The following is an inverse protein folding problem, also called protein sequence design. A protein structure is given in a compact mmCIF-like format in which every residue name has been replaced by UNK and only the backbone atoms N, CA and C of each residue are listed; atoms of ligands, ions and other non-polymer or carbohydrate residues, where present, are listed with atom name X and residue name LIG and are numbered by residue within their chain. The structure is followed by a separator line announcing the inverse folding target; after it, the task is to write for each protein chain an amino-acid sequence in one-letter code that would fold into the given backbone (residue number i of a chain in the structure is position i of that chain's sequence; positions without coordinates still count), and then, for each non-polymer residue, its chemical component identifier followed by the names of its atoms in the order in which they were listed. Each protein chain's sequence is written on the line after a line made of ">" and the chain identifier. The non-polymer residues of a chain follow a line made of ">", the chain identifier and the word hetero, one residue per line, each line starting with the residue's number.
data_IF_052470702462
#
_entry.id   IF_052470702462
#
_cell.length_a   1.000
_cell.length_b   1.000
_cell.length_c   1.000
_cell.angle_alpha   90.00
_cell.angle_beta   90.00
_cell.angle_gamma   90.00
#
_symmetry.space_group_name_H-M   'P 1'
#
loop_
_entity.id
_entity.type
_entity.pdbx_description
1 polymer ?
#
# COMPACT_ATOMS: atom_id res chain seq x y z
N UNK A 1 11.74 1.25 -14.18
CA UNK A 1 11.02 0.07 -14.12
C UNK A 1 9.25 0.28 -14.03
N UNK A 2 8.92 -0.64 -14.76
CA UNK A 2 7.57 -0.49 -14.97
C UNK A 2 6.69 -1.12 -14.15
N UNK A 3 4.99 -0.64 -13.56
CA UNK A 3 4.05 -1.65 -13.28
C UNK A 3 2.89 -1.87 -13.99
N UNK A 4 2.63 -2.79 -14.76
CA UNK A 4 1.37 -3.03 -15.65
C UNK A 4 0.11 -3.05 -14.89
N UNK A 5 -1.07 -2.19 -14.83
CA UNK A 5 -2.22 -2.00 -14.23
C UNK A 5 -3.70 -2.58 -15.32
N UNK A 6 -4.38 -2.23 -14.67
CA UNK A 6 -5.65 -2.64 -15.19
C UNK A 6 -5.97 -2.13 -16.66
N UNK A 7 -6.14 -3.07 -17.80
CA UNK A 7 -6.11 -2.05 -18.79
C UNK A 7 -5.19 -2.08 -19.99
N UNK A 8 -4.37 -2.78 -19.18
CA UNK A 8 -3.09 -2.85 -19.94
C UNK A 8 -2.38 -1.46 -19.76
N UNK A 9 -2.70 -0.06 -18.87
CA UNK A 9 -1.90 0.81 -18.64
C UNK A 9 -1.06 0.55 -18.10
N UNK A 10 0.19 1.43 -17.73
CA UNK A 10 1.56 1.13 -17.22
C UNK A 10 1.90 2.39 -16.47
N UNK A 11 2.31 2.01 -14.98
CA UNK A 11 2.75 2.87 -13.95
C UNK A 11 4.44 3.05 -14.46
N UNK A 12 5.21 4.23 -14.68
CA UNK A 12 6.63 3.88 -14.28
C UNK A 12 6.58 4.09 -12.90
N UNK A 13 7.74 3.56 -12.42
CA UNK A 13 7.82 3.81 -10.81
C UNK A 13 9.46 3.88 -10.99
N UNK A 14 9.99 4.61 -11.98
CA UNK A 14 11.39 5.07 -11.80
C UNK A 14 11.17 5.82 -12.23
N UNK A 15 12.22 7.12 -11.53
CA UNK A 15 13.04 6.53 -10.21
C UNK A 15 12.63 5.96 -8.45
N UNK A 16 11.50 6.90 -8.75
CA UNK A 16 10.56 6.42 -7.53
C UNK A 16 8.89 7.11 -8.22
N UNK A 17 7.98 5.98 -7.37
CA UNK A 17 6.36 6.34 -7.64
C UNK A 17 5.91 6.91 -5.89
N UNK A 18 5.29 7.73 -5.73
CA UNK A 18 4.29 8.25 -4.59
C UNK A 18 3.36 7.81 -4.42
N UNK A 19 2.62 6.99 -3.59
CA UNK A 19 1.41 6.38 -3.67
C UNK A 19 0.67 6.88 -2.08
N UNK A 20 -0.77 8.07 -2.35
CA UNK A 20 -1.10 8.82 -1.91
C UNK A 20 -1.80 8.01 -0.55
N UNK A 21 -2.35 7.81 0.51
CA UNK A 21 -2.75 7.33 1.40
C UNK A 21 -4.28 7.96 1.77
N UNK A 22 -5.22 7.27 1.08
CA UNK A 22 -6.83 7.89 1.57
C UNK A 22 -7.39 7.16 2.49
N UNK A 23 -7.67 7.56 3.34
CA UNK A 23 -8.96 6.70 4.64
C UNK A 23 -10.12 7.31 4.57
N UNK A 24 -10.79 6.36 4.17
CA UNK A 24 -12.26 6.53 4.10
C UNK A 24 -12.87 5.99 5.11
N UNK A 25 -12.64 6.17 6.50
CA UNK A 25 -12.89 5.91 7.94
C UNK A 25 -13.44 6.47 8.58
N UNK A 26 -14.63 6.96 9.45
CA UNK A 26 -15.07 7.55 10.38
C UNK A 26 -13.40 7.81 11.39
N UNK A 27 -12.53 7.02 11.98
CA UNK A 27 -11.67 7.19 12.69
C UNK A 27 -10.58 7.92 12.29
N UNK A 28 -10.54 8.61 11.28
CA UNK A 28 -9.30 8.99 10.70
C UNK A 28 -8.47 10.07 11.23
N UNK A 29 -8.02 9.31 12.63
CA UNK A 29 -7.38 10.30 13.91
C UNK A 29 -6.47 11.27 13.06
N UNK A 30 -5.63 11.17 12.33
CA UNK A 30 -4.64 11.51 11.54
C UNK A 30 -5.19 13.00 10.95
N UNK A 31 -6.26 13.10 10.07
CA UNK A 31 -6.91 14.08 9.46
C UNK A 31 -8.20 14.80 10.07
N UNK A 32 -8.28 14.41 11.41
CA UNK A 32 -9.29 14.74 12.25
C UNK A 32 -10.66 14.78 11.80
N UNK A 33 -11.09 13.76 11.61
CA UNK A 33 -12.37 13.12 11.18
C UNK A 33 -12.68 13.74 9.74
N UNK A 34 -11.94 14.12 8.98
CA UNK A 34 -12.25 15.59 7.70
C UNK A 34 -13.07 14.73 6.28
N UNK A 35 -13.11 12.98 6.83
CA UNK A 35 -13.40 12.26 5.57
C UNK A 35 -14.52 11.31 5.80
N UNK A 36 -15.16 11.81 6.83
CA UNK A 36 -16.95 10.91 7.13
C UNK A 36 -17.74 11.20 5.80
N UNK A 37 -17.41 11.72 4.58
CA UNK A 37 -18.38 12.05 3.40
C UNK A 37 -17.88 11.44 2.12
N UNK A 38 -18.10 11.21 1.41
CA UNK A 38 -17.57 10.82 -0.45
C UNK A 38 -17.44 12.65 -0.71
N UNK A 39 -17.45 13.17 -0.51
CA UNK A 39 -17.08 14.43 -1.21
C UNK A 39 -15.53 14.99 0.02
N UNK A 40 -15.51 14.98 1.28
CA UNK A 40 -14.34 14.98 2.23
C UNK A 40 -13.50 14.30 1.42
N UNK A 41 -13.16 13.02 1.27
CA UNK A 41 -12.71 11.66 0.60
C UNK A 41 -11.91 12.37 -1.12
N UNK A 42 -13.07 13.00 -1.63
CA UNK A 42 -12.90 13.41 -3.10
C UNK A 42 -12.02 14.61 -2.99
N UNK A 43 -12.17 15.93 -1.72
CA UNK A 43 -11.42 16.77 -1.75
C UNK A 43 -9.55 16.58 -1.44
N UNK A 44 -9.91 15.67 -0.60
CA UNK A 44 -8.22 15.16 -0.12
C UNK A 44 -7.77 14.31 -1.48
N UNK A 45 -8.26 13.41 -2.07
CA UNK A 45 -7.52 12.96 -3.07
C UNK A 45 -7.12 14.11 -4.47
N UNK A 46 -8.56 15.13 -4.52
CA UNK A 46 -7.75 16.25 -5.37
C UNK A 46 -6.40 16.60 -4.73
N UNK A 47 -6.11 16.87 -3.50
CA UNK A 47 -5.26 17.61 -2.95
C UNK A 47 -4.07 16.96 -3.27
N UNK A 48 -4.13 15.51 -2.92
CA UNK A 48 -2.97 14.54 -2.81
C UNK A 48 -2.13 14.92 -4.53
N UNK A 49 -3.17 14.51 -5.44
CA UNK A 49 -2.71 14.57 -6.57
C UNK A 49 -2.11 16.06 -6.56
N UNK A 50 -2.83 17.05 -6.79
CA UNK A 50 -1.81 18.67 -6.48
C UNK A 50 -0.88 18.71 -6.25
N UNK A 51 -0.48 17.77 -4.52
CA UNK A 51 0.82 17.61 -4.12
C UNK A 51 1.46 16.50 -5.24
N UNK A 52 1.63 16.20 -5.77
CA UNK A 52 1.98 15.36 -6.77
C UNK A 52 2.13 13.43 -6.30
N UNK A 53 0.61 13.50 -5.52
CA UNK A 53 0.66 11.80 -5.76
C UNK A 53 0.75 10.92 -7.20
N UNK A 54 1.39 9.91 -7.68
CA UNK A 54 1.44 9.68 -9.00
C UNK A 54 0.30 8.61 -8.72
N UNK A 55 -0.20 8.08 -7.59
CA UNK A 55 -1.42 7.05 -7.49
C UNK A 55 -2.16 7.07 -6.00
N UNK A 56 -3.28 6.91 -6.09
CA UNK A 56 -4.23 7.28 -5.08
C UNK A 56 -4.32 6.07 -4.52
N UNK A 57 -4.37 5.70 -2.74
CA UNK A 57 -4.41 4.33 -2.21
C UNK A 57 -5.56 4.28 -1.22
N UNK A 58 -7.00 4.11 -1.89
CA UNK A 58 -8.49 4.42 -0.90
C UNK A 58 -8.55 2.84 -0.41
N UNK A 59 -8.47 3.28 1.24
CA UNK A 59 -8.81 2.36 2.26
C UNK A 59 -10.50 2.54 2.65
N UNK A 60 -11.01 1.67 3.48
CA UNK A 60 -12.50 2.05 4.17
C UNK A 60 -12.67 1.16 5.11
N UNK A 61 -11.18 0.27 5.32
CA UNK A 61 -11.37 -0.11 6.72
C UNK A 61 -9.42 -0.25 7.37
N UNK A 62 -9.93 0.38 8.31
CA UNK A 62 -8.13 0.30 9.30
C UNK A 62 -7.20 -0.75 9.20
N UNK A 63 -6.51 -0.90 8.97
CA UNK A 63 -5.55 -2.24 8.76
C UNK A 63 -4.23 -2.01 9.80
N UNK A 64 -4.54 -1.03 11.03
CA UNK A 64 -3.76 -0.97 12.30
C UNK A 64 -4.17 -2.03 13.17
N UNK A 65 -2.73 -2.30 13.69
CA UNK A 65 -3.30 -3.46 14.73
C UNK A 65 -4.41 -3.11 15.98
N UNK A 66 -5.09 -4.18 16.25
CA UNK A 66 -6.35 -4.35 16.81
C UNK A 66 -7.39 -3.07 16.24
N UNK A 67 -7.20 -3.19 15.02
CA UNK A 67 -8.57 -2.35 13.95
C UNK A 67 -9.94 -3.74 13.94
N UNK A 68 -10.96 -3.09 13.84
CA UNK A 68 -12.10 -4.12 13.86
C UNK A 68 -12.55 -4.42 12.98
N UNK A 69 -12.43 -5.44 12.06
CA UNK A 69 -13.23 -5.54 10.70
C UNK A 69 -14.46 -5.11 10.38
N UNK A 70 -14.90 -4.20 9.57
CA UNK A 70 -16.04 -3.72 8.77
C UNK A 70 -16.47 -5.00 8.06
N UNK A 71 -17.75 -4.87 7.86
CA UNK A 71 -18.27 -5.89 7.10
C UNK A 71 -18.44 -5.34 5.39
N UNK A 72 -18.44 -6.42 4.37
CA UNK A 72 -18.06 -6.22 2.88
C UNK A 72 -18.79 -4.81 2.41
N UNK A 73 -20.18 -4.51 2.82
CA UNK A 73 -21.21 -4.18 2.52
C UNK A 73 -20.91 -2.16 3.20
N UNK A 74 -20.52 -2.65 4.26
CA UNK A 74 -19.99 -0.96 4.92
C UNK A 74 -18.81 -0.59 4.06
N UNK A 75 -17.41 -1.65 3.90
CA UNK A 75 -16.40 -0.95 2.74
C UNK A 75 -16.82 -0.77 1.42
N UNK A 76 -17.70 -1.16 1.04
CA UNK A 76 -18.59 -1.02 -0.38
C UNK A 76 -19.14 0.37 -0.77
N UNK A 77 -19.64 0.76 0.27
CA UNK A 77 -20.97 2.09 0.63
C UNK A 77 -20.13 3.18 0.73
N UNK A 78 -18.52 2.92 1.34
CA UNK A 78 -17.35 3.78 1.72
C UNK A 78 -16.94 4.45 0.50
N UNK A 79 -15.95 3.20 -0.13
CA UNK A 79 -15.30 3.24 -1.40
C UNK A 79 -15.95 3.96 -2.63
N UNK A 80 -16.68 2.76 -2.96
CA UNK A 80 -17.59 3.10 -4.33
C UNK A 80 -18.04 4.60 -4.82
N UNK A 81 -18.59 5.10 -3.87
CA UNK A 81 -18.88 6.59 -3.97
C UNK A 81 -18.07 7.42 -4.64
N UNK A 82 -16.68 7.69 -3.40
CA UNK A 82 -15.59 8.12 -4.09
C UNK A 82 -14.70 8.20 -5.47
N UNK A 83 -14.52 6.26 -5.54
CA UNK A 83 -13.99 5.81 -7.15
C UNK A 83 -14.99 6.51 -8.06
N UNK A 84 -16.49 6.49 -7.97
CA UNK A 84 -16.98 6.91 -9.33
C UNK A 84 -16.86 8.32 -9.10
N UNK A 85 -16.93 9.39 -8.18
CA UNK A 85 -16.45 10.76 -8.07
C UNK A 85 -15.24 11.03 -8.44
N UNK A 86 -14.06 10.20 -8.58
CA UNK A 86 -12.66 10.70 -8.65
C UNK A 86 -12.94 10.16 -10.55
N UNK A 87 -13.62 9.14 -11.04
CA UNK A 87 -13.86 8.69 -12.66
C UNK A 87 -14.44 10.35 -13.04
N UNK A 88 -15.37 10.43 -12.51
CA UNK A 88 -16.06 11.62 -13.20
C UNK A 88 -15.82 13.19 -13.28
N UNK A 89 -14.63 13.15 -12.15
CA UNK A 89 -14.01 14.37 -11.65
C UNK A 89 -13.36 14.92 -12.70
N UNK A 90 -13.23 16.07 -13.59
CA UNK A 90 -12.07 16.35 -14.90
C UNK A 90 -10.70 16.18 -14.43
N UNK A 91 -10.19 16.49 -13.49
CA UNK A 91 -8.79 16.91 -12.60
C UNK A 91 -8.30 15.28 -12.12
N UNK A 92 -9.25 14.42 -11.91
CA UNK A 92 -8.85 13.13 -11.46
C UNK A 92 -9.03 12.01 -12.25
N UNK A 93 -9.99 12.23 -13.59
CA UNK A 93 -10.01 10.90 -14.09
C UNK A 93 -9.54 9.81 -14.64
N UNK A 94 -8.47 10.36 -15.00
CA UNK A 94 -7.13 9.57 -15.57
C UNK A 94 -5.95 9.29 -14.19
N UNK A 95 -6.36 9.60 -13.13
CA UNK A 95 -5.44 9.08 -11.93
C UNK A 95 -5.44 7.88 -11.67
N UNK A 96 -4.17 7.30 -11.49
CA UNK A 96 -4.37 5.51 -11.17
C UNK A 96 -4.84 5.41 -9.74
N UNK A 97 -5.97 4.56 -9.64
CA UNK A 97 -6.18 4.40 -8.13
C UNK A 97 -6.14 2.93 -8.12
N UNK A 98 -5.86 2.92 -6.83
CA UNK A 98 -5.96 1.59 -6.04
C UNK A 98 -6.40 1.58 -4.91
N UNK A 99 -7.09 0.12 -4.75
CA UNK A 99 -7.88 0.27 -3.73
C UNK A 99 -7.53 -1.44 -2.53
N UNK A 100 -7.34 -0.54 -1.20
CA UNK A 100 -6.16 -1.40 0.30
C UNK A 100 -8.10 -2.00 -0.18
N UNK A 101 -7.67 -3.13 -0.36
CA UNK A 101 -8.76 -4.49 0.36
C UNK A 101 -8.31 -5.88 0.19
N UNK A 102 -8.85 -6.56 0.71
CA UNK A 102 -8.05 -7.84 0.62
C UNK A 102 -9.21 -9.01 0.11
N UNK A 103 -10.69 -8.43 -0.03
CA UNK A 103 -11.96 -8.80 -0.02
C UNK A 103 -12.35 -8.78 -1.58
N UNK A 104 -12.68 -9.73 -2.05
CA UNK A 104 -12.77 -10.47 -3.91
C UNK A 104 -14.23 -9.79 -4.10
N UNK A 105 -15.01 -9.69 -3.54
CA UNK A 105 -16.50 -8.99 -3.45
C UNK A 105 -15.94 -7.21 -3.74
N UNK A 106 -15.35 -6.68 -3.03
CA UNK A 106 -14.95 -5.40 -3.04
C UNK A 106 -14.07 -4.95 -3.93
N UNK A 107 -13.19 -5.27 -4.00
CA UNK A 107 -11.97 -5.85 -5.19
C UNK A 107 -12.76 -5.92 -6.83
N UNK A 108 -13.85 -6.80 -7.12
CA UNK A 108 -14.39 -6.61 -8.04
C UNK A 108 -15.44 -5.37 -8.30
N UNK A 109 -15.85 -5.19 -7.45
CA UNK A 109 -16.94 -3.40 -7.50
C UNK A 109 -15.68 -2.95 -8.13
N UNK A 110 -14.99 -2.12 -7.31
CA UNK A 110 -14.00 -1.24 -7.21
C UNK A 110 -13.15 -1.44 -8.71
N UNK A 111 -12.44 -2.61 -9.11
CA UNK A 111 -12.69 -2.82 -10.25
C UNK A 111 -13.39 -2.26 -11.69
N UNK A 112 -14.71 -2.86 -11.35
CA UNK A 112 -15.86 -2.43 -12.57
C UNK A 112 -16.46 -0.59 -12.45
N UNK A 113 -16.00 -0.27 -10.93
CA UNK A 113 -16.46 1.32 -10.75
C UNK A 113 -15.03 1.89 -11.37
N UNK A 114 -13.69 1.07 -11.79
CA UNK A 114 -12.60 1.78 -12.59
C UNK A 114 -11.39 1.73 -11.90
N UNK A 115 -11.23 1.40 -10.52
CA UNK A 115 -10.05 1.27 -10.19
C UNK A 115 -8.91 0.32 -11.01
N UNK A 116 -7.66 0.66 -10.66
CA UNK A 116 -6.63 -0.11 -11.45
C UNK A 116 -5.90 -0.97 -10.84
N UNK A 117 -5.82 -0.60 -9.35
CA UNK A 117 -4.65 -1.13 -8.83
C UNK A 117 -5.68 -2.18 -7.35
N UNK A 118 -5.03 -3.17 -7.06
CA UNK A 118 -5.53 -4.09 -5.79
C UNK A 118 -4.33 -3.91 -4.88
N UNK A 119 -4.64 -3.28 -3.81
CA UNK A 119 -3.26 -3.80 -2.54
C UNK A 119 -4.29 -4.25 -1.54
N UNK A 120 -3.14 -5.17 -1.29
CA UNK A 120 -3.84 -6.48 -0.43
C UNK A 120 -2.97 -6.85 0.42
N UNK A 121 -3.15 -6.23 1.82
CA UNK A 121 -2.30 -7.09 2.73
C UNK A 121 -2.14 -8.42 3.44
N UNK A 122 -2.98 -9.22 2.61
CA UNK A 122 -3.06 -10.78 2.58
C UNK A 122 -2.73 -11.99 1.97
N UNK A 123 -1.91 -11.49 0.96
CA UNK A 123 -1.49 -12.23 -0.45
C UNK A 123 -2.71 -13.03 -0.51
N UNK A 124 -4.17 -13.03 -0.71
CA UNK A 124 -5.29 -13.58 -0.52
C UNK A 124 -5.44 -14.47 0.30
N UNK A 125 -4.71 -14.60 1.18
CA UNK A 125 -5.35 -15.80 2.06
C UNK A 125 -5.92 -15.47 3.38
N UNK A 126 -6.64 -13.82 3.24
CA UNK A 126 -8.05 -13.77 4.09
C UNK A 126 -9.55 -13.93 3.51
N UNK A 127 -9.58 -13.55 1.71
CA UNK A 127 -10.35 -14.27 0.92
C UNK A 127 -9.55 -14.80 -0.02
N UNK A 128 -9.88 -15.95 -0.40
CA UNK A 128 -9.06 -17.02 -1.33
C UNK A 128 -9.72 -16.26 -2.85
N UNK A 129 -11.45 -15.91 -2.60
CA UNK A 129 -11.77 -15.63 -3.77
C UNK A 129 -11.31 -14.38 -4.51
N UNK A 130 -10.21 -13.48 -3.70
CA UNK A 130 -9.63 -12.53 -4.60
C UNK A 130 -8.72 -13.05 -5.58
N UNK A 131 -8.17 -14.48 -5.38
CA UNK A 131 -7.55 -14.83 -6.57
C UNK A 131 -8.33 -14.88 -7.96
N UNK A 132 -9.30 -15.16 -7.91
CA UNK A 132 -9.97 -15.43 -9.16
C UNK A 132 -10.44 -14.05 -9.74
N UNK A 133 -10.83 -12.79 -8.39
CA UNK A 133 -11.15 -11.77 -9.29
C UNK A 133 -9.78 -11.29 -10.02
N UNK A 134 -8.33 -11.24 -9.55
CA UNK A 134 -7.13 -10.85 -10.11
C UNK A 134 -6.97 -11.26 -11.50
N UNK A 135 -7.27 -13.04 -11.45
CA UNK A 135 -7.05 -13.27 -12.74
C UNK A 135 -8.06 -12.90 -13.37
N UNK A 136 -9.03 -12.83 -13.46
CA UNK A 136 -10.16 -11.96 -14.19
C UNK A 136 -9.92 -10.87 -14.55
N UNK A 137 -9.91 -10.07 -13.74
CA UNK A 137 -9.50 -8.65 -14.45
C UNK A 137 -8.17 -7.75 -14.51
N UNK A 138 -7.07 -8.66 -14.14
CA UNK A 138 -5.82 -8.47 -14.55
C UNK A 138 -4.85 -6.76 -14.32
N UNK A 139 -5.58 -6.46 -12.95
CA UNK A 139 -5.21 -5.53 -12.46
C UNK A 139 -3.88 -5.15 -11.88
N UNK A 140 -3.26 -4.25 -11.63
CA UNK A 140 -1.65 -3.74 -10.57
C UNK A 140 -1.96 -4.54 -9.53
N UNK A 141 -1.36 -5.64 -8.82
CA UNK A 141 -1.46 -6.16 -7.99
C UNK A 141 -0.26 -6.08 -6.27
N UNK A 142 -0.26 -5.34 -5.23
CA UNK A 142 0.39 -5.16 -4.38
C UNK A 142 0.24 -6.63 -3.42
N UNK A 143 1.32 -7.21 -4.09
CA UNK A 143 1.69 -8.62 -2.58
C UNK A 143 2.42 -8.19 -1.22
N UNK A 144 1.17 -8.29 -0.31
CA UNK A 144 2.32 -7.33 1.02
C UNK A 144 2.30 -8.80 1.72
N UNK A 145 3.36 -8.97 2.41
CA UNK A 145 4.26 -10.51 3.23
C UNK A 145 2.98 -9.76 4.87
N UNK A 146 2.28 -10.47 5.07
CA UNK A 146 1.39 -10.54 6.65
C UNK A 146 1.91 -11.78 7.48
N UNK A 147 1.90 -11.68 8.57
CA UNK A 147 1.53 -13.05 9.55
C UNK A 147 0.94 -12.59 10.66
N UNK A 148 -0.57 -13.26 10.83
CA UNK A 148 -1.44 -13.24 11.21
C UNK A 148 -2.46 -11.90 10.31
N UNK A 149 -3.54 -11.54 11.21
CA UNK A 149 -4.80 -10.77 10.76
C UNK A 149 -4.33 -9.41 11.31
N UNK A 150 -4.58 -7.80 11.46
CA UNK A 150 -4.63 -6.54 11.81
C UNK A 150 -5.29 -6.73 13.23
N UNK A 151 -6.19 -7.88 13.46
CA UNK A 151 -6.67 -7.84 14.97
C UNK A 151 -5.96 -8.48 16.20
N UNK A 152 -5.02 -9.43 15.85
CA UNK A 152 -3.92 -10.40 16.30
C UNK A 152 -2.51 -10.43 15.99
N UNK A 153 -2.53 -9.67 14.39
CA UNK A 153 -1.02 -9.64 14.11
C UNK A 153 0.42 -9.27 15.29
N UNK A 154 0.13 -8.80 16.31
CA UNK A 154 1.12 -8.23 17.35
C UNK A 154 1.20 -9.69 18.34
N UNK A 155 0.46 -10.45 18.34
CA UNK A 155 0.46 -11.62 19.40
C UNK A 155 2.20 -12.23 18.91
N UNK A 156 3.18 -12.15 19.73
CA UNK A 156 4.03 -12.78 19.47
C UNK A 156 4.56 -13.18 18.61
N UNK A 157 4.75 -12.34 16.83
CA UNK A 157 5.52 -12.91 15.90
C UNK A 157 6.76 -13.27 15.88
N UNK A 158 7.21 -14.71 15.32
CA UNK A 158 8.17 -15.14 15.55
C UNK A 158 8.92 -15.41 14.20
N UNK A 159 9.99 -15.24 13.81
CA UNK A 159 10.64 -15.37 12.47
C UNK A 159 12.32 -16.21 12.89
N UNK A 160 12.73 -16.93 12.59
CA UNK A 160 14.28 -17.42 11.99
C UNK A 160 14.79 -16.17 11.60
N UNK A 161 14.69 -16.02 10.37
CA UNK A 161 15.12 -14.83 9.56
C UNK A 161 13.97 -14.28 8.47
N UNK A 162 13.56 -13.82 9.06
CA UNK A 162 12.63 -12.86 8.61
C UNK A 162 13.10 -12.40 6.76
N UNK A 163 14.18 -11.91 6.41
CA UNK A 163 14.45 -11.61 5.09
C UNK A 163 14.66 -12.57 4.10
N UNK A 164 14.72 -14.06 4.96
CA UNK A 164 14.99 -15.45 4.52
C UNK A 164 13.32 -15.83 3.99
N UNK A 165 12.27 -15.52 5.23
CA UNK A 165 11.47 -16.20 5.38
C UNK A 165 10.33 -15.55 4.35
N UNK A 166 10.50 -13.73 3.95
CA UNK A 166 10.05 -13.17 3.18
C UNK A 166 10.21 -13.11 1.49
N UNK A 167 11.47 -13.60 1.74
CA UNK A 167 12.14 -14.34 0.17
C UNK A 167 11.59 -15.52 -0.27
N UNK A 168 11.32 -16.19 0.50
CA UNK A 168 10.48 -17.62 0.17
C UNK A 168 8.93 -17.17 -0.14
N UNK A 169 8.77 -16.90 0.96
CA UNK A 169 7.18 -16.04 0.58
C UNK A 169 6.57 -15.74 -0.24
N UNK A 170 7.48 -14.49 -1.06
CA UNK A 170 7.04 -13.96 -2.23
C UNK A 170 7.36 -14.67 -3.45
N UNK A 171 8.51 -16.07 -3.69
CA UNK A 171 8.46 -16.77 -4.71
C UNK A 171 7.70 -17.13 -4.99
N UNK A 172 7.48 -17.91 -3.62
CA UNK A 172 6.21 -19.21 -3.96
C UNK A 172 4.46 -18.21 -3.96
N UNK A 173 4.36 -17.43 -3.68
CA UNK A 173 2.79 -16.16 -3.79
C UNK A 173 2.95 -15.60 -5.62
N UNK A 174 4.33 -15.33 -5.98
CA UNK A 174 4.53 -15.50 -7.53
C UNK A 174 3.82 -16.17 -8.01
N UNK A 175 4.72 -17.23 -7.73
CA UNK A 175 4.20 -18.73 -8.52
C UNK A 175 3.01 -18.87 -8.61
N UNK A 176 2.17 -18.84 -7.78
CA UNK A 176 0.68 -19.21 -7.45
C UNK A 176 -0.17 -18.09 -8.39
N UNK A 177 0.04 -16.62 -8.34
CA UNK A 177 -0.10 -15.43 -8.98
C UNK A 177 -0.22 -16.12 -10.56
N UNK A 178 0.78 -16.26 -10.80
CA UNK A 178 1.58 -16.13 -12.42
C UNK A 178 0.64 -17.71 -12.90
N UNK A 179 0.38 -18.76 -11.92
CA UNK A 179 -0.24 -19.86 -12.30
C UNK A 179 -2.00 -19.87 -12.28
N UNK A 180 -2.27 -19.02 -11.44
CA UNK A 180 -3.56 -18.20 -11.34
C UNK A 180 -3.99 -17.46 -12.84
N UNK A 181 -2.79 -16.94 -13.94
CA UNK A 181 -3.06 -16.19 -15.16
C UNK A 181 -3.18 -14.49 -14.69
N UNK A 182 -2.34 -13.99 -13.62
CA UNK A 182 -1.78 -12.89 -13.03
C UNK A 182 -0.46 -12.81 -13.89
N UNK A 183 -0.33 -11.60 -14.39
CA UNK A 183 1.39 -10.66 -15.20
C UNK A 183 1.99 -11.09 -14.37
N UNK A 184 3.48 -11.30 -14.04
CA UNK A 184 4.28 -10.96 -13.37
C UNK A 184 4.70 -9.16 -13.27
N UNK A 185 4.24 -8.66 -14.23
CA UNK A 185 4.85 -7.36 -14.16
C UNK A 185 3.76 -6.42 -14.03
N UNK A 186 2.29 -7.29 -13.50
CA UNK A 186 1.52 -6.65 -12.75
C UNK A 186 1.61 -6.59 -10.92
N UNK A 187 2.70 -7.33 -10.86
CA UNK A 187 2.81 -7.60 -9.13
C UNK A 187 4.18 -6.43 -8.68
N UNK A 188 3.63 -5.48 -7.51
CA UNK A 188 4.59 -5.21 -6.97
C UNK A 188 4.78 -5.66 -5.51
N UNK A 189 5.81 -5.58 -4.89
CA UNK A 189 6.35 -6.35 -3.33
C UNK A 189 6.11 -5.39 -2.35
N UNK A 190 5.22 -6.10 -1.35
CA UNK A 190 5.55 -5.45 0.04
C UNK A 190 5.92 -6.27 1.27
N UNK A 191 6.92 -5.47 1.47
CA UNK A 191 7.29 -6.65 2.80
C UNK A 191 6.67 -6.63 4.24
N UNK A 192 5.32 -5.61 4.52
CA UNK A 192 4.58 -5.73 4.90
C UNK A 192 5.65 -5.21 6.43
N UNK A 193 6.64 -3.78 6.30
CA UNK A 193 6.96 -3.31 7.31
C UNK A 193 5.55 -3.18 8.55
N UNK A 194 5.50 -3.68 9.76
CA UNK A 194 4.44 -3.51 10.75
C UNK A 194 3.20 -4.35 10.78
N UNK A 195 3.33 -5.31 10.11
CA UNK A 195 2.58 -6.24 9.97
C UNK A 195 2.79 -7.59 10.11
N UNK A 196 2.91 -7.89 11.42
CA UNK A 196 2.91 -8.93 12.27
C UNK A 196 4.64 -9.43 12.46
N UNK A 197 5.48 -8.23 12.63
CA UNK A 197 6.54 -7.86 12.69
C UNK A 197 7.38 -7.17 14.16
N UNK A 198 8.36 -7.80 14.78
CA UNK A 198 8.75 -7.24 15.69
C UNK A 198 9.97 -6.04 15.03
N UNK A 199 9.78 -5.12 16.18
CA UNK A 199 10.98 -3.94 15.71
C UNK A 199 12.48 -4.07 14.82
N UNK A 200 12.90 -5.25 15.49
CA UNK A 200 14.12 -5.88 14.76
C UNK A 200 14.17 -6.51 13.22
N UNK A 201 12.80 -6.96 13.53
CA UNK A 201 12.58 -7.80 12.14
C UNK A 201 12.93 -6.46 11.01
N UNK A 202 11.28 -5.34 11.32
CA UNK A 202 10.81 -4.42 10.34
C UNK A 202 12.38 -3.56 9.95
N UNK A 203 13.70 -3.38 11.02
CA UNK A 203 14.65 -3.09 10.75
C UNK A 203 15.60 -3.82 9.94
N UNK A 204 15.91 -5.57 9.97
CA UNK A 204 16.22 -5.94 9.42
C UNK A 204 16.04 -5.85 7.67
N UNK A 205 14.61 -5.94 7.71
CA UNK A 205 13.68 -5.87 6.46
C UNK A 205 14.16 -4.46 5.42
N UNK A 206 14.08 -3.82 6.56
CA UNK A 206 14.71 -2.03 5.78
C UNK A 206 16.12 -2.32 5.63
N UNK A 207 17.25 -2.29 5.94
CA UNK A 207 18.13 -3.06 5.57
C UNK A 207 18.83 -4.05 4.85
N UNK A 208 17.90 -4.56 4.19
CA UNK A 208 18.18 -6.06 3.82
C UNK A 208 17.45 -5.47 2.60
N UNK A 209 16.64 -4.71 2.02
CA UNK A 209 16.05 -4.26 0.65
C UNK A 209 16.52 -4.45 -0.39
N UNK A 210 18.11 -4.28 -0.80
CA UNK A 210 18.14 -4.75 -1.83
C UNK A 210 18.36 -6.23 -1.86
N UNK A 211 18.02 -7.39 -1.05
CA UNK A 211 17.95 -8.78 -1.85
C UNK A 211 16.41 -9.01 -2.00
N UNK A 212 15.40 -7.97 -1.39
CA UNK A 212 14.29 -8.25 -2.05
C UNK A 212 13.68 -7.90 -3.71
N UNK A 213 14.87 -6.94 -3.63
CA UNK A 213 14.54 -6.17 -5.25
C UNK A 213 15.56 -7.23 -5.98
N UNK A 214 16.21 -7.94 -5.95
CA UNK A 214 16.81 -9.38 -6.41
C UNK A 214 15.72 -10.43 -7.22
N UNK A 215 14.44 -9.76 -6.61
CA UNK A 215 13.48 -10.95 -7.51
C UNK A 215 13.10 -10.05 -8.50
N UNK A 216 13.37 -9.30 -9.01
CA UNK A 216 13.27 -8.31 -10.31
C UNK A 216 11.80 -7.76 -10.18
N UNK A 217 11.12 -7.69 -9.19
CA UNK A 217 9.68 -6.50 -9.10
C UNK A 217 9.92 -5.49 -8.69
N UNK A 218 8.89 -4.48 -8.58
CA UNK A 218 8.76 -3.04 -8.46
C UNK A 218 8.96 -3.86 -6.61
N UNK A 219 9.49 -2.80 -5.66
CA UNK A 219 9.26 -2.95 -4.15
C UNK A 219 8.50 -1.58 -3.47
N UNK A 220 7.92 -2.22 -3.05
CA UNK A 220 6.76 -1.03 -2.24
C UNK A 220 7.14 -1.16 -0.63
N UNK A 221 7.10 0.08 -0.32
CA UNK A 221 7.35 0.18 1.18
C UNK A 221 6.09 1.56 1.99
N UNK A 222 5.90 0.79 2.98
CA UNK A 222 4.57 1.98 3.76
C UNK A 222 5.41 2.49 4.82
N UNK A 223 6.26 3.26 4.97
CA UNK A 223 6.42 3.39 6.53
C UNK A 223 6.11 4.75 7.15
N UNK A 224 5.39 5.15 6.46
CA UNK A 224 4.18 6.50 7.09
C UNK A 224 3.78 6.14 8.67
N UNK A 225 4.31 7.16 9.35
CA UNK A 225 3.18 7.08 10.59
C UNK A 225 3.38 6.26 11.47
N UNK A 226 4.52 5.04 11.37
CA UNK A 226 4.30 3.70 11.86
C UNK A 226 4.74 3.53 13.24
N UNK A 227 4.09 2.74 13.70
CA UNK A 227 4.47 2.39 15.23
C UNK A 227 6.16 2.05 15.27
N UNK A 228 6.73 1.26 14.64
CA UNK A 228 8.11 1.47 14.85
C UNK A 228 9.28 2.65 15.13
N UNK A 229 8.68 3.88 14.60
CA UNK A 229 9.42 4.83 15.29
C UNK A 229 8.79 5.41 16.89
N UNK A 230 8.03 5.11 17.27
CA UNK A 230 7.51 5.33 18.73
C UNK A 230 8.61 3.96 19.51
N UNK A 231 8.58 2.46 19.07
CA UNK A 231 9.71 1.95 19.53
C UNK A 231 10.87 1.91 19.19
N UNK A 232 11.76 2.50 18.33
CA UNK A 232 12.49 2.90 18.04
C UNK A 232 13.28 3.98 18.72
N UNK A 233 12.45 5.58 18.81
CA UNK A 233 13.15 6.75 19.21
C UNK A 233 12.14 7.35 20.32
N UNK A 234 11.16 6.17 20.52
CA UNK A 234 10.22 6.95 21.73
C UNK A 234 9.43 8.58 21.29
N UNK A 235 8.96 8.02 20.01
CA UNK A 235 8.26 9.24 19.41
C UNK A 235 6.31 9.11 19.29
N UNK A 236 5.90 10.04 19.76
CA UNK A 236 4.23 9.77 19.41
C UNK A 236 4.03 10.12 18.36
N UNK A 237 3.03 9.92 17.75
CA UNK A 237 2.19 9.73 16.75
C UNK A 237 2.62 10.84 15.89
N UNK A 238 1.83 11.84 16.68
CA UNK A 238 2.11 13.70 16.50
C UNK A 238 3.89 13.80 15.55
N UNK A 239 4.84 13.20 16.31
CA UNK A 239 6.30 13.54 16.11
C UNK A 239 6.49 12.67 15.27
N UNK A 240 5.90 12.04 14.42
CA UNK A 240 6.89 11.08 13.20
C UNK A 240 7.01 11.48 12.08
N UNK A 241 6.22 12.39 11.95
CA UNK A 241 6.72 12.63 10.35
C UNK A 241 7.94 13.06 9.78
N UNK A 242 9.01 13.84 10.47
CA UNK A 242 10.53 13.87 10.36
C UNK A 242 11.39 12.11 10.41
N UNK A 243 10.79 11.42 10.67
CA UNK A 243 11.24 10.79 10.98
C UNK A 243 10.47 9.60 9.49
N UNK A 244 9.72 9.93 9.67
CA UNK A 244 8.53 8.84 8.08
C UNK A 244 10.03 9.70 6.70
N UNK A 245 10.11 10.83 6.86
CA UNK A 245 10.25 11.73 5.65
C UNK A 245 12.15 10.79 5.50
N UNK A 246 12.99 10.71 6.46
CA UNK A 246 14.31 10.35 6.69
C UNK A 246 13.95 8.63 5.58
N UNK A 247 13.08 7.75 6.59
CA UNK A 247 12.95 6.37 6.26
C UNK A 247 12.28 6.48 4.86
N UNK A 248 11.48 6.95 4.44
CA UNK A 248 11.68 7.23 3.13
C UNK A 248 12.62 7.07 1.96
N UNK A 249 13.41 8.44 2.39
CA UNK A 249 14.58 8.78 1.83
C UNK A 249 16.00 7.13 1.54
N UNK A 250 16.04 6.69 2.78
CA UNK A 250 16.83 5.72 3.30
C UNK A 250 16.24 4.34 2.69
N UNK A 251 15.11 4.65 2.76
CA UNK A 251 13.91 3.18 1.82
C UNK A 251 14.34 3.20 0.28
N UNK A 252 14.49 4.27 -0.26
CA UNK A 252 14.39 4.47 -1.78
C UNK A 252 16.14 4.56 -2.22
N UNK A 253 17.17 4.82 -1.21
CA UNK A 253 18.36 4.24 -1.14
C UNK A 253 18.87 2.74 -1.46
N UNK A 254 17.79 2.24 -0.40
CA UNK A 254 17.70 0.62 -0.57
C UNK A 254 17.10 -0.29 -1.75
N UNK A 255 16.60 0.72 -2.21
CA UNK A 255 15.85 0.25 -3.56
C UNK A 255 14.39 0.26 -3.97
N UNK A 256 13.73 0.55 -2.70
CA UNK A 256 12.14 0.70 -2.61
C UNK A 256 11.91 1.61 -3.67
N UNK A 257 10.83 1.13 -5.00
CA UNK A 257 10.60 1.93 -5.91
C UNK A 257 9.23 2.83 -5.93
N UNK A 258 8.59 1.99 -4.84
CA UNK A 258 6.79 2.77 -4.95
C UNK A 258 7.21 3.30 -3.01
N UNK A 259 6.40 4.53 -2.89
CA UNK A 259 6.47 4.76 -1.46
C UNK A 259 5.01 5.11 -1.11
N UNK A 260 4.29 4.55 -0.18
CA UNK A 260 2.86 4.74 0.61
C UNK A 260 3.04 5.70 1.42
N UNK A 261 2.63 6.92 1.69
CA UNK A 261 2.28 7.84 2.49
C UNK A 261 1.12 8.63 2.64
N UNK A 262 1.30 9.40 3.89
CA UNK A 262 0.35 10.19 3.64
C UNK A 262 0.69 11.40 3.67
N UNK A 263 2.05 11.76 3.66
CA UNK A 263 2.46 13.01 3.38
C UNK A 263 3.08 13.09 2.22
N UNK A 264 2.54 13.25 1.06
CA UNK A 264 3.09 13.30 -0.33
C UNK A 264 3.73 14.55 -1.16
N UNK A 265 3.72 15.77 -0.26
CA UNK A 265 4.54 16.26 -0.46
C UNK A 265 6.14 16.38 0.08
N UNK A 266 6.31 16.48 1.22
CA UNK A 266 7.23 16.13 2.24
C UNK A 266 7.89 14.64 1.53
N UNK A 267 7.42 13.80 1.43
CA UNK A 267 7.73 12.71 0.68
C UNK A 267 8.50 12.84 -0.53
N UNK A 268 7.79 13.51 -1.13
CA UNK A 268 8.56 13.92 -2.66
C UNK A 268 10.12 14.60 -2.65
N UNK A 269 9.85 15.80 -1.86
CA UNK A 269 11.09 16.88 -1.50
C UNK A 269 12.09 15.59 -0.64
N UNK A 270 12.09 14.98 0.18
CA UNK A 270 12.99 13.73 0.92
C UNK A 270 13.74 12.84 -0.59
N UNK A 271 12.54 12.13 -1.12
CA UNK A 271 12.87 10.85 -2.54
C UNK A 271 13.70 11.99 -3.68
N UNK A 272 13.09 13.17 -4.08
CA UNK A 272 14.06 14.01 -4.85
C UNK A 272 15.81 14.33 -4.06
N UNK A 273 15.26 14.68 -2.91
CA UNK A 273 16.65 15.21 -2.09
C UNK A 273 17.95 13.85 -2.12
N UNK A 274 17.18 12.73 -1.87
CA UNK A 274 17.91 11.08 -1.97
C UNK A 274 18.34 11.42 -3.23
N UNK A 275 17.28 11.40 -4.44
CA UNK A 275 18.19 10.98 -5.88
C UNK A 275 19.14 11.87 -6.09
N UNK A 276 19.35 12.86 -5.90
CA UNK A 276 20.19 14.00 -5.80
C UNK A 276 21.61 13.86 -5.00
N UNK A 277 21.74 13.07 -4.05
CA UNK A 277 23.06 12.65 -3.56
C UNK A 277 23.42 11.63 -3.69
N UNK A 278 22.67 10.60 -4.32
CA UNK A 278 22.97 8.95 -4.49
C UNK A 278 23.43 9.10 -6.18
#
# INVERSE_FOLDING_TARGET
>A
MHWLVRGGRVVCVSPFCVMGIVNVTPDSFHDGGAHETPEAALRHCLLLLEHGAHILDLGAESTRPGAQAVTPEVEQTRLLPVVRALREHPSARDATLSIDTYRASTARLALEAGADIINDISACAFDPGLLDALAEYKPGYVLTHCRGRPADMRENPRYENVVDEVLHFFESALARLGAAGLPEESVVLDPGIGFGKRLEDNLALVRDMPRLCGLGRPLMVGLSMKSLFGDLLGLAPERRGPATQVATALAFVNGASVHRVHDVAGALDALRLAQALR
#
